data_IF_613524379547
#
_entry.id   IF_613524379547
#
_cell.length_a   1.000
_cell.length_b   1.000
_cell.length_c   1.000
_cell.angle_alpha   90.00
_cell.angle_beta   90.00
_cell.angle_gamma   90.00
#
_symmetry.space_group_name_H-M   'P 1'
#
loop_
_entity.id
_entity.type
_entity.pdbx_description
1 polymer ?
#
# COMPACT_ATOMS: atom_id res chain seq x y z
N UNK A 1 14.83 -1.68 26.35
CA UNK A 1 14.19 -2.14 25.08
C UNK A 1 15.00 -1.47 24.65
N UNK A 2 14.92 -2.76 22.85
CA UNK A 2 15.26 -2.54 21.58
C UNK A 2 14.62 -1.62 20.94
N UNK A 3 15.17 -0.38 20.56
CA UNK A 3 15.41 0.61 20.10
C UNK A 3 14.36 0.45 18.44
N UNK A 4 15.06 -0.54 17.48
CA UNK A 4 14.80 -1.09 16.49
C UNK A 4 13.31 -2.03 16.63
N UNK A 5 13.50 -2.96 17.79
CA UNK A 5 12.35 -3.43 17.55
C UNK A 5 10.36 -2.61 17.80
N UNK A 6 10.86 -1.09 18.70
CA UNK A 6 9.70 -0.20 19.14
C UNK A 6 9.48 0.27 17.60
N UNK A 7 10.63 0.86 16.97
CA UNK A 7 10.64 1.10 15.33
C UNK A 7 9.95 0.27 14.61
N UNK A 8 10.00 -1.01 14.39
CA UNK A 8 9.54 -1.76 13.65
C UNK A 8 7.92 -1.91 14.12
N UNK A 9 7.59 -1.59 15.49
CA UNK A 9 6.29 -1.88 16.11
C UNK A 9 5.73 -0.49 15.69
N UNK A 10 6.00 0.32 15.41
CA UNK A 10 5.51 1.99 15.45
C UNK A 10 5.12 1.78 13.95
N UNK A 11 6.03 1.15 12.99
CA UNK A 11 5.99 1.32 11.37
C UNK A 11 4.84 -0.01 10.85
N UNK A 12 4.81 -1.08 11.73
CA UNK A 12 3.61 -2.04 11.80
C UNK A 12 2.18 -1.52 11.97
N UNK A 13 2.18 -1.00 12.97
CA UNK A 13 0.92 0.17 13.73
C UNK A 13 0.15 0.64 12.29
N UNK A 14 1.52 1.53 12.33
CA UNK A 14 0.76 2.50 11.17
C UNK A 14 0.79 1.75 9.83
N UNK A 15 1.17 1.30 9.47
CA UNK A 15 1.06 0.69 8.14
C UNK A 15 -0.50 -0.31 8.24
N UNK A 16 -0.75 -1.25 9.08
CA UNK A 16 -1.69 -1.78 9.60
C UNK A 16 -2.97 -0.47 9.40
N UNK A 17 -2.79 0.20 9.87
CA UNK A 17 -4.08 1.48 9.55
C UNK A 17 -4.22 1.53 8.02
N UNK A 18 -3.36 1.96 7.57
CA UNK A 18 -3.12 2.17 5.76
C UNK A 18 -3.81 1.00 4.96
N UNK A 19 -3.56 -0.38 5.96
CA UNK A 19 -4.70 -1.80 5.10
C UNK A 19 -6.08 -1.73 5.60
N UNK A 20 -6.38 -1.53 6.16
CA UNK A 20 -7.53 -1.19 7.10
C UNK A 20 -8.30 -0.31 6.42
N UNK A 21 -7.73 0.55 6.36
CA UNK A 21 -8.99 2.05 5.16
C UNK A 21 -8.43 1.13 4.00
N UNK A 22 -7.55 1.20 3.51
CA UNK A 22 -7.95 0.01 1.72
C UNK A 22 -8.84 -0.65 1.72
N UNK A 23 -8.96 -1.37 3.02
CA UNK A 23 -9.94 -2.42 2.98
C UNK A 23 -11.82 -1.98 2.89
N UNK A 24 -11.83 -0.81 4.32
CA UNK A 24 -12.68 -0.05 4.01
C UNK A 24 -12.87 0.22 2.95
N UNK A 25 -12.24 1.17 2.20
CA UNK A 25 -12.55 1.99 1.13
C UNK A 25 -13.10 0.86 -0.23
N UNK A 26 -12.03 -0.45 -0.71
CA UNK A 26 -12.68 -1.24 -1.35
C UNK A 26 -13.79 -1.31 -1.75
N UNK A 27 -14.80 -2.02 -0.50
CA UNK A 27 -15.93 -2.38 -0.05
C UNK A 27 -16.71 -1.08 -0.90
N UNK A 28 -16.41 0.31 -0.74
CA UNK A 28 -17.47 1.09 -1.87
C UNK A 28 -16.68 1.22 -3.01
N UNK A 29 -15.75 0.88 -3.88
CA UNK A 29 -15.28 1.16 -5.05
C UNK A 29 -15.64 0.22 -5.98
N UNK A 30 -16.45 1.11 -6.93
CA UNK A 30 -17.73 0.14 -7.94
C UNK A 30 -16.89 -0.05 -9.25
N UNK A 31 -16.36 0.97 -9.34
CA UNK A 31 -15.20 0.43 -10.81
C UNK A 31 -14.66 -0.69 -10.54
N UNK A 32 -14.66 -1.28 -11.59
CA UNK A 32 -14.13 -2.52 -11.77
C UNK A 32 -12.28 -2.22 -11.94
N UNK A 33 -11.39 -1.83 -12.42
CA UNK A 33 -9.96 -1.54 -12.18
C UNK A 33 -9.78 -0.83 -11.13
N UNK A 34 -10.57 0.20 -10.80
CA UNK A 34 -9.69 0.56 -9.86
C UNK A 34 -9.96 -0.10 -7.99
N UNK A 35 -11.42 -1.24 -8.69
CA UNK A 35 -11.30 -2.04 -7.51
C UNK A 35 -10.57 -3.07 -7.18
N UNK A 36 -9.94 -3.64 -8.69
CA UNK A 36 -8.85 -4.58 -8.45
C UNK A 36 -7.92 -3.87 -8.52
N UNK A 37 -7.62 -3.03 -8.53
CA UNK A 37 -6.18 -2.04 -8.15
C UNK A 37 -5.81 -1.94 -6.61
N UNK A 38 -6.87 -1.52 -5.67
CA UNK A 38 -7.48 -1.92 -4.38
C UNK A 38 -7.34 -3.01 -4.00
N UNK A 39 -7.47 -4.71 -4.44
CA UNK A 39 -7.21 -5.87 -4.36
C UNK A 39 -5.90 -6.11 -4.30
N UNK A 40 -5.16 -5.58 -5.15
CA UNK A 40 -3.41 -5.65 -5.31
C UNK A 40 -2.98 -4.38 -4.54
N UNK A 41 -3.44 -3.94 -4.23
CA UNK A 41 -2.80 -3.20 -2.47
C UNK A 41 -2.96 -3.45 -1.74
N UNK A 42 -3.68 -4.26 -1.10
CA UNK A 42 -4.16 -5.20 0.07
C UNK A 42 -3.44 -6.32 -0.30
N UNK A 43 -3.25 -6.93 -1.07
CA UNK A 43 -2.27 -8.18 -1.03
C UNK A 43 -1.09 -7.43 -0.90
N UNK A 44 -0.72 -6.87 -1.41
CA UNK A 44 1.06 -6.29 -1.49
C UNK A 44 1.07 -6.06 -0.11
N UNK A 45 0.18 -5.17 0.86
CA UNK A 45 0.39 -4.61 1.76
C UNK A 45 0.50 -5.67 3.23
N UNK A 46 -0.70 -6.66 3.16
CA UNK A 46 -0.58 -7.91 3.53
C UNK A 46 0.73 -8.66 3.51
N UNK A 47 1.54 -8.80 2.40
CA UNK A 47 2.65 -9.24 2.34
C UNK A 47 4.02 -8.21 3.08
N UNK A 48 3.75 -7.02 2.95
CA UNK A 48 4.68 -6.17 3.56
C UNK A 48 5.04 -6.27 5.56
N UNK A 49 3.11 -6.40 5.58
CA UNK A 49 3.17 -6.33 7.23
C UNK A 49 3.32 -7.86 7.47
N UNK A 50 3.49 -8.92 7.01
CA UNK A 50 3.87 -10.46 7.22
C UNK A 50 5.67 -10.05 7.30
N UNK A 51 6.12 -9.66 6.39
CA UNK A 51 7.50 -9.37 6.98
C UNK A 51 8.20 -8.27 8.02
N UNK A 52 7.46 -7.57 8.19
CA UNK A 52 7.46 -6.04 9.45
C UNK A 52 7.55 -7.31 10.51
N UNK A 53 6.24 -8.04 10.70
CA UNK A 53 5.55 -9.03 11.64
C UNK A 53 7.19 -9.71 11.62
N UNK A 54 7.24 -10.36 10.69
CA UNK A 54 8.57 -11.24 10.87
C UNK A 54 9.92 -11.08 11.57
N UNK A 55 9.94 -9.79 11.16
CA UNK A 55 11.58 -8.97 12.10
C UNK A 55 11.09 -8.72 13.43
N UNK A 56 9.44 -8.28 13.62
CA UNK A 56 9.57 -7.67 15.24
C UNK A 56 10.21 -9.36 15.99
N UNK A 57 9.41 -10.13 15.79
CA UNK A 57 9.24 -11.73 16.26
C UNK A 57 11.19 -12.22 16.20
N UNK A 58 11.53 -12.19 15.37
CA UNK A 58 13.30 -12.01 15.62
C UNK A 58 13.40 -11.72 16.54
N UNK A 59 13.30 -10.51 16.76
CA UNK A 59 13.79 -10.11 17.75
C UNK A 59 13.34 -9.63 18.95
N UNK A 60 12.36 -10.65 19.17
CA UNK A 60 11.87 -11.07 20.02
C UNK A 60 10.95 -10.33 20.97
N UNK A 61 9.96 -9.43 20.08
CA UNK A 61 8.88 -8.70 20.32
C UNK A 61 8.06 -9.16 19.87
N UNK A 62 6.76 -8.41 20.67
CA UNK A 62 5.38 -8.77 20.35
C UNK A 62 4.72 -7.91 19.22
N UNK A 63 3.80 -8.28 18.20
CA UNK A 63 3.07 -7.90 17.47
C UNK A 63 2.21 -7.21 18.33
N UNK A 64 1.61 -5.62 18.22
CA UNK A 64 0.63 -5.04 19.16
C UNK A 64 -1.04 -5.73 18.44
N UNK A 65 -1.95 -6.06 19.01
CA UNK A 65 -3.55 -5.89 18.68
C UNK A 65 -3.78 -5.66 17.14
N UNK A 66 -4.61 -5.81 16.27
CA UNK A 66 -4.92 -5.64 15.22
C UNK A 66 -5.67 -4.37 15.64
N UNK A 67 -5.43 -3.39 14.59
CA UNK A 67 -6.66 -2.14 14.51
C UNK A 67 -8.21 -2.68 14.05
N UNK A 68 -8.85 -1.08 14.62
CA UNK A 68 -10.12 -1.74 13.96
C UNK A 68 -10.43 -0.66 12.68
N UNK A 69 -11.01 -1.55 11.66
CA UNK A 69 -10.92 -0.89 10.45
C UNK A 69 -11.86 0.57 10.51
N UNK A 70 -11.89 1.68 10.00
CA UNK A 70 -12.77 3.06 9.82
C UNK A 70 -13.73 2.45 9.41
N UNK A 71 -14.93 3.44 9.74
CA UNK A 71 -16.40 3.64 8.97
C UNK A 71 -16.44 4.74 8.20
N UNK A 72 -16.33 4.22 6.75
CA UNK A 72 -16.42 5.52 5.85
C UNK A 72 -17.46 5.39 5.09
N UNK A 73 -18.62 4.51 5.68
CA UNK A 73 -20.34 4.65 5.18
C UNK A 73 -21.06 5.94 4.91
N UNK A 74 -20.35 6.70 5.25
CA UNK A 74 -21.18 8.11 5.61
C UNK A 74 -20.43 8.63 4.12
N UNK A 75 -19.31 8.40 3.65
CA UNK A 75 -18.88 8.86 1.86
C UNK A 75 -19.74 7.99 1.13
N UNK A 76 -20.57 7.10 1.31
CA UNK A 76 -20.67 6.04 -0.25
C UNK A 76 -22.39 6.73 -0.83
N UNK A 77 -22.83 7.63 -0.37
CA UNK A 77 -24.22 8.13 -0.93
C UNK A 77 -24.02 8.97 -2.45
N UNK A 78 -22.71 9.79 -2.18
CA UNK A 78 -23.00 10.34 -3.67
C UNK A 78 -21.70 9.35 -4.51
N UNK A 79 -22.59 9.84 -6.07
CA UNK A 79 -21.74 8.79 -7.14
C UNK A 79 -19.97 9.34 -7.23
N UNK A 80 -19.62 10.90 -6.98
CA UNK A 80 -18.61 11.04 -7.03
C UNK A 80 -17.86 10.97 -6.06
N UNK A 81 -18.19 10.52 -4.30
CA UNK A 81 -17.66 10.17 -3.76
C UNK A 81 -16.28 9.50 -3.90
N UNK A 82 -16.45 8.60 -4.16
CA UNK A 82 -14.50 8.04 -4.90
C UNK A 82 -13.48 8.75 -5.10
N UNK A 83 -14.19 10.20 -5.78
CA UNK A 83 -12.85 10.65 -6.25
C UNK A 83 -12.20 11.61 -5.23
N UNK A 84 -13.00 11.95 -3.65
CA UNK A 84 -12.52 12.03 -2.65
C UNK A 84 -11.95 11.37 -1.91
N UNK A 85 -12.35 10.06 -1.72
CA UNK A 85 -11.65 9.29 -1.01
C UNK A 85 -10.26 8.68 -1.94
N UNK A 86 -10.17 8.45 -3.07
CA UNK A 86 -8.87 8.35 -3.98
C UNK A 86 -7.89 9.59 -3.54
N UNK A 87 -8.47 10.85 -3.35
CA UNK A 87 -7.81 11.73 -3.37
C UNK A 87 -7.12 11.76 -1.79
N UNK A 88 -8.09 11.83 -0.85
CA UNK A 88 -7.75 10.93 0.36
C UNK A 88 -6.36 10.04 0.72
N UNK A 89 -6.57 9.42 -0.25
CA UNK A 89 -5.42 7.95 -0.21
C UNK A 89 -4.58 8.09 -0.81
N UNK A 90 -4.49 9.00 -2.07
CA UNK A 90 -3.11 9.68 -2.55
C UNK A 90 -1.78 10.32 -1.70
N UNK A 91 -3.07 11.31 -0.56
CA UNK A 91 -2.29 12.36 0.36
C UNK A 91 -1.92 11.35 1.52
N UNK A 92 -2.36 9.86 2.07
CA UNK A 92 -2.51 9.58 3.05
C UNK A 92 -0.67 8.76 2.76
N UNK A 93 -0.89 8.66 1.52
CA UNK A 93 0.26 7.94 1.18
C UNK A 93 1.62 8.45 1.21
N UNK A 94 1.35 10.22 0.57
CA UNK A 94 2.64 10.56 0.85
C UNK A 94 2.82 11.10 2.65
N UNK A 95 1.78 11.03 3.16
CA UNK A 95 2.30 11.59 4.47
C UNK A 95 2.63 10.41 5.32
N UNK A 96 2.34 9.35 5.12
CA UNK A 96 3.11 7.92 5.35
C UNK A 96 4.51 8.32 4.62
N UNK A 97 5.06 8.26 4.08
CA UNK A 97 6.45 7.88 2.97
C UNK A 97 6.94 9.30 4.14
N UNK A 98 6.74 10.29 3.87
CA UNK A 98 6.98 11.48 4.54
C UNK A 98 7.55 11.40 6.25
N UNK A 99 6.59 10.74 6.74
CA UNK A 99 6.54 10.80 8.41
C UNK A 99 7.79 9.82 8.33
N UNK A 100 7.96 8.43 7.82
CA UNK A 100 8.82 7.33 7.84
C UNK A 100 10.03 7.57 7.14
N UNK A 101 10.56 7.77 5.80
CA UNK A 101 11.83 7.95 4.91
C UNK A 101 12.49 8.66 6.30
N UNK A 102 12.53 9.55 6.92
CA UNK A 102 13.42 9.92 7.78
C UNK A 102 14.21 9.24 9.03
N UNK A 103 13.11 8.54 9.11
CA UNK A 103 13.82 7.25 10.05
C UNK A 103 14.21 6.76 10.21
N UNK A 104 13.50 5.83 9.09
CA UNK A 104 14.46 5.02 8.10
C UNK A 104 15.49 5.07 7.75
N UNK A 105 16.20 6.35 6.77
CA UNK A 105 17.61 6.56 6.58
C UNK A 105 18.34 6.76 8.05
N UNK A 106 17.95 6.85 9.15
CA UNK A 106 18.83 6.97 10.29
C UNK A 106 18.96 5.22 10.78
N UNK A 107 18.49 4.91 9.81
CA UNK A 107 18.29 2.94 11.05
C UNK A 107 19.74 2.87 10.51
N UNK A 108 20.67 2.11 11.46
CA UNK A 108 21.95 1.25 10.90
C UNK A 108 22.01 0.11 10.43
N UNK A 109 20.74 -0.55 10.80
CA UNK A 109 20.49 -2.00 10.70
C UNK A 109 19.92 -2.09 9.00
N UNK A 110 20.74 -2.25 8.00
CA UNK A 110 21.40 -2.05 6.54
C UNK A 110 19.99 -3.36 6.03
N UNK A 111 20.07 -4.53 6.91
CA UNK A 111 18.92 -5.23 6.33
C UNK A 111 17.52 -4.62 6.50
N UNK A 112 16.74 -4.25 7.84
CA UNK A 112 15.98 -4.09 8.15
C UNK A 112 15.80 -2.24 7.43
N UNK A 113 16.25 -1.56 7.25
CA UNK A 113 16.34 -0.19 6.41
C UNK A 113 16.15 -0.75 4.76
N UNK A 114 16.53 -1.46 4.28
CA UNK A 114 16.56 -1.94 2.89
C UNK A 114 15.07 -2.34 2.74
N UNK A 115 14.84 -3.58 3.51
CA UNK A 115 12.85 -4.00 3.35
C UNK A 115 11.72 -2.62 3.51
N UNK A 116 12.51 -1.34 4.37
CA UNK A 116 11.77 -0.40 4.70
C UNK A 116 11.43 0.32 3.88
N UNK A 117 12.56 0.55 2.91
CA UNK A 117 12.43 1.02 2.00
C UNK A 117 11.86 0.58 0.54
N UNK A 118 12.12 -0.55 0.74
CA UNK A 118 10.99 -1.06 -0.30
C UNK A 118 9.30 -0.93 -0.06
N UNK A 119 8.79 -1.30 1.07
CA UNK A 119 7.84 -0.94 1.16
C UNK A 119 7.53 0.55 0.93
N UNK A 120 8.33 1.65 1.56
CA UNK A 120 8.13 3.11 1.13
C UNK A 120 7.34 3.31 -0.37
N UNK A 121 8.83 2.71 -0.73
CA UNK A 121 8.73 2.86 -2.59
C UNK A 121 7.14 1.83 -3.36
N UNK A 122 6.82 0.96 -2.76
CA UNK A 122 5.49 0.32 -3.26
C UNK A 122 4.15 1.65 -2.42
N UNK A 123 4.51 1.69 -1.67
CA UNK A 123 3.80 3.02 -1.07
C UNK A 123 3.43 4.11 -2.67
N UNK A 124 4.44 4.32 -2.71
CA UNK A 124 4.28 6.07 -3.76
C UNK A 124 3.92 5.23 -4.82
N UNK A 125 4.15 3.87 -5.44
CA UNK A 125 3.25 3.26 -6.31
C UNK A 125 1.97 3.32 -6.22
N UNK A 126 1.34 3.03 -5.01
CA UNK A 126 0.21 3.31 -4.85
C UNK A 126 -0.40 5.04 -5.09
N UNK A 127 0.22 5.28 -4.48
CA UNK A 127 -0.06 6.69 -4.79
C UNK A 127 -0.18 7.03 -6.03
N UNK A 128 0.93 6.71 -6.58
CA UNK A 128 0.72 6.90 -8.85
C UNK A 128 -0.49 6.14 -9.02
N UNK A 129 -1.06 5.19 -8.88
CA UNK A 129 -1.79 4.26 -9.57
C UNK A 129 -3.27 5.43 -8.85
N UNK A 130 -3.33 5.95 -7.42
CA UNK A 130 -4.46 7.13 -7.09
C UNK A 130 -4.63 8.15 -7.99
N UNK A 131 -3.00 8.94 -8.34
CA UNK A 131 -3.30 9.94 -9.37
C UNK A 131 -3.85 9.58 -10.56
N UNK A 132 -3.39 8.16 -11.23
CA UNK A 132 -4.05 7.93 -12.09
C UNK A 132 -5.05 7.76 -12.75
N UNK A 133 -5.73 7.08 -11.63
CA UNK A 133 -7.37 6.79 -11.40
C UNK A 133 -7.99 7.91 -11.58
N UNK A 134 -7.47 9.10 -10.36
CA UNK A 134 -7.87 10.84 -10.55
C UNK A 134 -8.02 11.30 -12.20
N UNK A 135 -7.02 10.82 -12.72
CA UNK A 135 -6.82 11.48 -13.99
C UNK A 135 -7.36 10.73 -15.34
N UNK A 136 -8.36 10.02 -14.95
CA UNK A 136 -8.80 9.02 -15.59
C UNK A 136 -8.65 8.03 -16.65
N UNK A 137 -7.15 7.46 -15.68
CA UNK A 137 -6.41 6.71 -16.83
C UNK A 137 -7.44 5.11 -15.92
N UNK A 138 -7.45 4.20 -16.79
CA UNK A 138 -8.31 2.91 -16.36
C UNK A 138 -7.49 1.90 -15.92
N UNK A 139 -6.65 1.52 -16.47
CA UNK A 139 -5.46 0.30 -16.69
C UNK A 139 -4.26 1.07 -15.50
N UNK A 140 -4.71 0.79 -14.51
CA UNK A 140 -3.90 0.90 -13.23
C UNK A 140 -2.96 0.10 -12.80
N UNK A 141 -2.99 -0.91 -13.27
CA UNK A 141 -2.29 -2.31 -13.28
C UNK A 141 -1.14 -2.23 -14.52
N UNK A 142 -1.48 -1.89 -15.27
CA UNK A 142 -0.55 -1.64 -16.28
C UNK A 142 -1.10 -2.80 -17.17
N UNK A 143 -2.16 -3.98 -17.30
CA UNK A 143 -2.61 -5.32 -17.31
C UNK A 143 -3.33 -5.28 -18.76
N UNK A 144 -3.17 -4.02 -19.70
CA UNK A 144 -3.67 -3.79 -21.19
C UNK A 144 -2.65 -2.72 -22.03
N UNK A 145 -2.49 -3.68 -22.90
CA UNK A 145 -1.66 -2.98 -23.78
C UNK A 145 -2.27 -1.56 -24.35
N UNK A 146 -1.43 -0.56 -24.08
CA UNK A 146 -2.48 0.51 -25.52
C UNK A 146 -2.29 -0.18 -26.96
N UNK A 147 -3.16 0.48 -27.78
CA UNK A 147 -3.76 -0.19 -28.75
C UNK A 147 -2.47 -0.81 -30.30
N UNK A 148 -1.28 -0.06 -29.65
CA UNK A 148 -0.37 -0.48 -30.58
C UNK A 148 0.64 -1.83 -30.40
N UNK A 149 0.12 -2.86 -31.20
CA UNK A 149 0.05 -3.86 -31.05
C UNK A 149 -0.01 -4.46 -29.54
N UNK A 150 -1.12 -4.69 -29.64
CA UNK A 150 -1.82 -5.60 -28.75
C UNK A 150 -0.59 -6.68 -28.65
N UNK A 151 0.61 -6.93 -27.59
CA UNK A 151 1.78 -7.82 -27.49
C UNK A 151 0.58 -9.29 -27.56
N UNK A 152 -0.02 -10.07 -28.27
CA UNK A 152 -0.51 -10.73 -27.93
C UNK A 152 0.39 -11.96 -26.67
N UNK A 153 -0.61 -12.25 -25.68
CA UNK A 153 0.54 -12.34 -24.83
C UNK A 153 1.90 -11.89 -24.59
N UNK A 154 1.77 -10.86 -23.69
CA UNK A 154 2.49 -9.81 -23.28
C UNK A 154 2.62 -11.04 -21.49
N UNK A 155 4.02 -12.32 -21.94
CA UNK A 155 4.31 -12.96 -20.93
C UNK A 155 4.57 -11.61 -19.88
N UNK A 156 4.72 -11.92 -19.02
CA UNK A 156 5.25 -10.81 -17.36
C UNK A 156 6.58 -11.76 -18.33
N UNK A 157 7.62 -10.72 -18.06
CA UNK A 157 8.97 -10.73 -17.94
C UNK A 157 9.57 -11.89 -16.98
N UNK A 158 10.00 -12.91 -17.68
CA UNK A 158 10.56 -14.09 -16.50
C UNK A 158 11.44 -13.82 -15.19
N UNK A 159 11.74 -12.21 -14.90
CA UNK A 159 12.10 -11.49 -14.29
C UNK A 159 11.27 -12.36 -12.59
N UNK A 160 9.87 -12.56 -12.73
CA UNK A 160 8.65 -12.35 -11.75
C UNK A 160 9.04 -14.02 -11.27
N UNK A 161 9.53 -14.53 -11.62
CA UNK A 161 9.46 -16.01 -11.22
C UNK A 161 11.16 -16.48 -10.94
N UNK A 162 11.85 -15.57 -10.54
CA UNK A 162 13.13 -15.41 -9.98
C UNK A 162 13.33 -15.18 -8.16
#
# INVERSE_FOLDING_TARGET
MNELAGLLQDFHRDKLAELLRHQAVARHIRQYDLNNAYQYFLNRDDVHLSWVAAAIADLGALIEPAGVEPDITALGKDPDAWRHIVEADARAAQLFVDRWRPRIEKMTNARHRGMLRVILGEVLEQKRSFEQALAGELDLLGRRTAEVGARVGGVLPTRWIE
#
